data_IF_437740378617
#
_entry.id   IF_437740378617
#
_cell.length_a   1.000
_cell.length_b   1.000
_cell.length_c   1.000
_cell.angle_alpha   90.00
_cell.angle_beta   90.00
_cell.angle_gamma   90.00
#
_symmetry.space_group_name_H-M   'P 1'
#
loop_
_entity.id
_entity.type
_entity.pdbx_description
1 polymer ?
#
# COMPACT_ATOMS: atom_id res chain seq x y z
N UNK A 1 -31.15 20.50 -9.44
CA UNK A 1 -31.72 19.41 -9.24
C UNK A 1 -30.58 19.32 -8.21
N UNK A 2 -31.38 19.28 -6.72
CA UNK A 2 -30.33 18.65 -5.71
C UNK A 2 -29.77 17.36 -6.22
N UNK A 3 -28.56 17.13 -5.80
CA UNK A 3 -28.41 15.38 -5.95
C UNK A 3 -29.01 14.71 -4.51
N UNK A 4 -28.83 13.64 -4.67
CA UNK A 4 -29.47 12.82 -3.64
C UNK A 4 -28.27 12.77 -2.45
N UNK A 5 -27.85 12.67 -1.20
CA UNK A 5 -26.92 12.83 -0.85
C UNK A 5 -26.17 11.51 -0.74
N UNK A 6 -24.96 11.21 -0.91
CA UNK A 6 -24.11 10.10 -0.54
C UNK A 6 -23.94 9.88 0.72
N UNK A 7 -24.31 8.42 1.24
CA UNK A 7 -23.69 8.14 2.75
C UNK A 7 -22.35 7.71 2.75
N UNK A 8 -22.30 7.64 3.67
CA UNK A 8 -20.65 6.49 4.14
C UNK A 8 -21.07 5.07 4.10
N UNK A 9 -20.15 4.34 4.12
CA UNK A 9 -20.55 2.92 4.26
C UNK A 9 -21.27 2.23 5.48
N UNK A 10 -21.82 0.84 5.75
CA UNK A 10 -22.87 0.66 6.90
C UNK A 10 -21.62 0.33 7.47
N UNK A 11 -22.10 0.35 8.79
CA UNK A 11 -21.35 0.24 10.41
C UNK A 11 -20.50 -1.73 9.90
N UNK A 12 -21.31 -2.53 9.07
CA UNK A 12 -21.23 -3.74 8.99
C UNK A 12 -19.89 -3.87 8.48
N UNK A 13 -19.98 -3.17 7.30
CA UNK A 13 -18.44 -2.78 6.56
C UNK A 13 -16.94 -2.66 7.23
N UNK A 14 -16.98 -2.25 8.37
CA UNK A 14 -15.97 -1.85 9.04
C UNK A 14 -15.57 -2.93 10.43
N UNK A 15 -16.65 -3.96 10.64
CA UNK A 15 -16.39 -5.08 11.97
C UNK A 15 -16.72 -6.13 11.53
N UNK A 16 -17.21 -6.44 10.87
CA UNK A 16 -18.06 -7.77 10.84
C UNK A 16 -16.68 -8.83 9.63
N UNK A 17 -16.88 -9.87 10.22
CA UNK A 17 -15.64 -10.71 9.59
C UNK A 17 -16.54 -11.22 7.82
N UNK A 18 -17.41 -10.88 7.95
CA UNK A 18 -18.28 -11.45 6.08
C UNK A 18 -17.26 -10.68 5.92
N UNK A 19 -16.72 -8.99 5.99
CA UNK A 19 -16.87 -8.55 5.07
C UNK A 19 -15.22 -8.37 4.79
N UNK A 20 -15.28 -8.56 6.07
CA UNK A 20 -13.47 -8.70 6.33
C UNK A 20 -12.47 -9.72 4.86
N UNK A 21 -13.53 -11.12 5.47
CA UNK A 21 -13.15 -12.55 4.26
C UNK A 21 -13.60 -12.25 2.97
N UNK A 22 -14.76 -11.29 2.69
CA UNK A 22 -14.71 -10.17 0.91
C UNK A 22 -13.61 -9.85 0.69
N UNK A 23 -13.17 -8.97 1.40
CA UNK A 23 -11.93 -8.16 1.25
C UNK A 23 -10.99 -8.47 0.98
N UNK A 24 -10.33 -9.64 2.12
CA UNK A 24 -9.21 -11.05 1.73
C UNK A 24 -9.87 -11.48 0.37
N UNK A 25 -10.26 -11.65 0.19
CA UNK A 25 -10.42 -12.80 -1.29
C UNK A 25 -10.74 -12.05 -2.45
N UNK A 26 -11.57 -10.31 -2.81
CA UNK A 26 -11.90 -10.02 -4.02
C UNK A 26 -11.03 -8.94 -4.09
N UNK A 27 -10.68 -7.90 -2.93
CA UNK A 27 -9.78 -6.96 -3.19
C UNK A 27 -8.31 -7.27 -3.04
N UNK A 28 -7.87 -7.61 -1.83
CA UNK A 28 -6.21 -8.33 -1.53
C UNK A 28 -5.86 -9.45 -2.51
N UNK A 29 -6.91 -10.04 -2.92
CA UNK A 29 -6.48 -11.69 -3.40
C UNK A 29 -7.16 -11.31 -5.04
N UNK A 30 -7.27 -10.33 -5.57
CA UNK A 30 -7.51 -10.07 -6.56
C UNK A 30 -7.26 -8.65 -7.52
N UNK A 31 -6.64 -8.11 -6.93
CA UNK A 31 -6.14 -6.84 -7.30
C UNK A 31 -4.37 -6.54 -7.21
N UNK A 32 -3.83 -5.63 -8.26
CA UNK A 32 -2.49 -5.57 -7.95
C UNK A 32 -1.83 -4.60 -6.32
N UNK A 33 -1.17 -5.27 -5.73
CA UNK A 33 -0.87 -4.64 -4.35
C UNK A 33 0.51 -4.17 -4.45
N UNK A 34 0.73 -3.29 -3.94
CA UNK A 34 1.86 -2.64 -3.38
C UNK A 34 2.56 -3.54 -2.57
N UNK A 35 3.72 -4.19 -2.55
CA UNK A 35 4.24 -4.82 -1.77
C UNK A 35 5.64 -4.72 -1.26
N UNK A 36 6.71 -3.91 -1.68
CA UNK A 36 7.89 -3.01 -1.44
C UNK A 36 8.40 -2.03 -2.55
N UNK A 37 9.38 -1.38 -2.19
CA UNK A 37 10.32 -0.24 -3.14
C UNK A 37 11.17 -1.59 -3.65
N UNK A 38 11.73 -1.32 -4.79
CA UNK A 38 12.60 -2.07 -5.36
C UNK A 38 13.99 -2.73 -5.15
N UNK A 39 14.66 -1.45 -4.21
CA UNK A 39 15.45 -1.86 -3.38
C UNK A 39 15.20 -2.48 -2.40
N UNK A 40 14.39 -3.09 -1.97
CA UNK A 40 14.36 -4.36 -1.20
C UNK A 40 14.23 -6.12 -2.03
N UNK A 41 14.80 -6.16 -3.26
CA UNK A 41 15.30 -6.76 -3.70
C UNK A 41 15.89 -6.77 -5.10
N UNK A 42 17.32 -6.24 -4.63
CA UNK A 42 18.21 -5.29 -5.78
C UNK A 42 18.66 -6.88 -6.02
N UNK A 43 19.66 -7.35 -5.48
CA UNK A 43 20.58 -8.46 -5.53
C UNK A 43 19.91 -9.65 -5.81
N UNK A 44 20.41 -10.49 -6.91
CA UNK A 44 20.34 -11.41 -7.05
C UNK A 44 20.08 -12.50 -6.07
N UNK A 45 19.06 -13.40 -5.70
CA UNK A 45 19.18 -14.67 -4.42
C UNK A 45 17.70 -13.83 -3.08
N UNK A 46 17.71 -12.29 -3.43
CA UNK A 46 17.15 -11.17 -2.76
C UNK A 46 15.73 -12.10 -2.81
N UNK A 47 15.27 -11.92 -1.54
CA UNK A 47 14.17 -12.60 -1.57
C UNK A 47 13.17 -11.85 -0.54
N UNK A 48 11.50 -11.39 -0.32
CA UNK A 48 10.66 -11.27 0.39
C UNK A 48 9.51 -12.11 0.71
N UNK A 49 8.85 -12.33 1.89
CA UNK A 49 7.10 -13.15 2.37
C UNK A 49 6.68 -11.96 1.99
N UNK A 50 4.95 -12.01 1.13
CA UNK A 50 4.29 -10.80 1.43
C UNK A 50 2.78 -11.70 1.60
N UNK A 51 1.80 -11.32 2.86
CA UNK A 51 0.69 -11.94 2.77
C UNK A 51 -0.22 -11.00 1.60
N UNK A 52 -1.15 -11.44 0.85
CA UNK A 52 -1.94 -10.95 -0.05
C UNK A 52 -3.71 -11.56 -0.29
N UNK A 53 -4.34 -10.99 0.72
CA UNK A 53 -5.59 -11.76 0.79
C UNK A 53 -5.15 -12.91 1.61
N UNK A 54 -5.76 -13.96 1.30
CA UNK A 54 -5.86 -15.34 2.06
C UNK A 54 -4.39 -16.02 0.72
N UNK A 55 -3.57 -15.18 0.35
CA UNK A 55 -2.11 -16.31 -0.60
C UNK A 55 -0.96 -15.53 0.00
N UNK A 56 0.10 -16.28 0.76
CA UNK A 56 1.16 -15.92 0.91
C UNK A 56 2.23 -16.28 -0.43
N UNK A 57 2.61 -14.95 -1.13
CA UNK A 57 3.40 -15.17 -1.96
C UNK A 57 5.36 -14.94 -1.48
N UNK A 58 6.02 -15.47 -2.45
CA UNK A 58 7.37 -15.21 -2.42
C UNK A 58 7.60 -14.19 -3.61
N UNK A 59 8.53 -12.92 -3.30
CA UNK A 59 8.90 -12.16 -3.99
C UNK A 59 10.65 -12.73 -4.10
N UNK A 60 11.35 -13.07 -5.62
CA UNK A 60 12.13 -13.23 -5.61
C UNK A 60 13.56 -12.40 -6.96
N UNK A 61 14.55 -12.09 -6.86
CA UNK A 61 15.45 -12.33 -7.54
C UNK A 61 16.14 -13.02 -7.91
N UNK A 62 15.81 -13.26 -9.09
CA UNK A 62 16.81 -14.64 -9.71
C UNK A 62 18.16 -14.36 -9.92
N UNK A 63 18.66 -15.56 -10.28
CA UNK A 63 20.16 -15.24 -10.45
C UNK A 63 20.55 -14.65 -11.54
N UNK A 64 19.56 -14.47 -12.72
CA UNK A 64 19.55 -13.79 -14.13
C UNK A 64 19.06 -12.23 -13.56
N UNK A 65 18.73 -11.66 -12.24
CA UNK A 65 18.11 -10.50 -12.18
C UNK A 65 16.86 -10.36 -12.25
N UNK A 66 16.15 -11.12 -12.85
CA UNK A 66 14.78 -11.41 -12.92
C UNK A 66 13.81 -11.13 -12.12
N UNK A 67 13.09 -10.78 -11.69
CA UNK A 67 12.02 -10.12 -10.97
C UNK A 67 11.03 -11.54 -10.53
N UNK A 68 10.68 -12.53 -10.27
CA UNK A 68 9.40 -13.47 -9.75
C UNK A 68 8.64 -13.66 -8.67
N UNK A 69 7.08 -14.30 -8.76
CA UNK A 69 6.76 -14.14 -7.59
C UNK A 69 6.77 -15.73 -7.91
N UNK A 70 5.97 -16.01 -6.91
CA UNK A 70 5.17 -17.65 -6.50
C UNK A 70 4.51 -17.42 -5.26
N UNK A 71 3.77 -18.68 -5.34
CA UNK A 71 3.00 -18.98 -3.77
C UNK A 71 3.70 -19.40 -3.27
N UNK A 72 3.96 -18.87 -1.72
CA UNK A 72 4.67 -19.89 -0.78
C UNK A 72 4.15 -20.64 0.18
N UNK A 73 4.27 -21.94 -0.95
CA UNK A 73 3.75 -23.19 -0.59
C UNK A 73 4.18 -24.33 -1.19
N UNK A 74 4.75 -25.34 -0.51
CA UNK A 74 5.46 -26.48 -1.26
C UNK A 74 4.71 -27.38 -1.87
N UNK A 75 4.87 -27.72 -3.02
CA UNK A 75 4.31 -28.27 -3.86
C UNK A 75 4.28 -30.17 -3.67
N UNK A 76 4.80 -30.57 -2.40
CA UNK A 76 4.40 -31.65 -1.71
C UNK A 76 3.47 -31.72 -0.81
N UNK A 77 3.50 -31.29 -0.02
CA UNK A 77 2.23 -30.89 1.18
C UNK A 77 1.89 -29.39 1.70
N UNK A 78 2.05 -28.64 0.90
CA UNK A 78 1.65 -27.25 1.53
C UNK A 78 2.82 -26.52 2.18
N UNK A 79 3.67 -26.88 2.59
CA UNK A 79 4.26 -26.30 3.90
C UNK A 79 4.77 -25.24 3.40
N UNK A 80 4.68 -23.81 4.15
CA UNK A 80 5.75 -22.24 3.63
C UNK A 80 6.73 -22.97 3.18
N UNK A 81 7.42 -22.21 2.32
CA UNK A 81 8.83 -22.27 2.20
C UNK A 81 9.51 -21.67 2.75
N UNK A 82 9.28 -20.23 3.06
CA UNK A 82 10.12 -19.01 3.67
C UNK A 82 9.43 -17.88 4.47
N UNK A 83 10.07 -17.50 5.32
CA UNK A 83 9.17 -16.49 6.19
C UNK A 83 10.34 -14.78 6.07
N UNK A 84 9.73 -14.03 5.87
CA UNK A 84 10.36 -12.81 6.21
C UNK A 84 10.84 -12.35 5.03
N UNK A 85 12.26 -11.90 5.20
CA UNK A 85 12.89 -11.18 3.45
C UNK A 85 14.22 -11.80 4.02
N UNK A 86 15.33 -11.46 2.83
CA UNK A 86 16.86 -12.12 2.93
C UNK A 86 17.32 -12.65 1.77
N UNK A 87 18.87 -13.20 1.87
CA UNK A 87 18.81 -14.28 0.62
C UNK A 87 19.06 -15.29 0.73
N UNK A 88 19.03 -16.18 -0.84
CA UNK A 88 19.25 -17.65 -0.85
C UNK A 88 19.43 -17.81 -2.19
N UNK A 89 19.77 -19.36 -2.43
CA UNK A 89 20.09 -19.55 -3.46
C UNK A 89 19.17 -20.33 -4.20
N UNK A 90 18.56 -20.98 -3.59
CA UNK A 90 16.82 -21.71 -3.52
C UNK A 90 15.89 -22.09 -2.07
N UNK A 91 14.78 -21.94 -2.83
CA UNK A 91 13.59 -21.94 -1.86
C UNK A 91 13.53 -23.65 -2.25
N UNK A 92 13.93 -23.83 -0.33
CA UNK A 92 14.20 -25.01 0.46
C UNK A 92 12.93 -25.34 1.46
N UNK A 93 12.44 -26.27 0.73
CA UNK A 93 10.93 -26.65 2.05
C UNK A 93 11.73 -27.22 3.41
N UNK A 94 11.55 -26.50 4.29
CA UNK A 94 12.03 -27.00 5.75
C UNK A 94 11.36 -28.25 6.31
N UNK A 95 10.21 -28.85 5.75
CA UNK A 95 9.68 -29.72 6.30
C UNK A 95 10.44 -31.22 5.80
N UNK A 96 10.50 -31.13 4.20
CA UNK A 96 11.16 -32.49 3.56
C UNK A 96 12.15 -32.37 2.27
N UNK A 97 12.39 -30.62 3.15
CA UNK A 97 13.74 -30.55 1.75
C UNK A 97 13.46 -30.64 0.44
N UNK A 98 12.43 -30.66 -0.30
CA UNK A 98 11.80 -30.12 -1.29
C UNK A 98 12.57 -28.99 -1.71
N UNK A 99 13.05 -28.81 -2.75
CA UNK A 99 13.96 -27.90 -3.45
C UNK A 99 14.04 -27.13 -4.40
N UNK A 100 13.78 -25.85 -5.01
CA UNK A 100 13.32 -25.59 -6.14
C UNK A 100 14.26 -23.91 -6.21
N UNK A 101 14.36 -23.65 -7.75
CA UNK A 101 15.21 -23.06 -8.27
C UNK A 101 14.85 -21.47 -7.81
N UNK A 102 15.09 -20.34 -8.03
CA UNK A 102 14.69 -19.05 -8.08
C UNK A 102 14.02 -18.89 -9.33
N UNK A 103 13.74 -19.64 -10.21
CA UNK A 103 13.02 -20.32 -11.41
C UNK A 103 11.92 -21.12 -11.43
N UNK A 104 11.29 -21.05 -9.73
CA UNK A 104 10.25 -21.90 -9.60
C UNK A 104 10.44 -23.30 -9.83
N UNK A 105 11.41 -23.87 -10.65
CA UNK A 105 11.55 -25.36 -11.20
C UNK A 105 11.51 -26.02 -9.99
N UNK A 106 11.51 -27.28 -9.80
CA UNK A 106 11.66 -28.49 -8.98
C UNK A 106 12.92 -28.94 -9.59
N UNK A 107 14.23 -28.87 -8.24
CA UNK A 107 15.30 -29.16 -8.57
C UNK A 107 15.67 -30.50 -7.47
N UNK A 108 15.31 -30.54 -6.48
CA UNK A 108 15.93 -31.26 -5.39
C UNK A 108 14.56 -32.35 -5.00
N UNK A 109 14.73 -33.49 -4.46
CA UNK A 109 13.62 -34.35 -3.99
C UNK A 109 14.63 -35.46 -3.25
N UNK A 110 14.74 -35.68 -1.79
CA UNK A 110 15.34 -36.35 -1.16
C UNK A 110 14.32 -37.57 -1.01
N UNK A 111 15.25 -38.58 -0.81
CA UNK A 111 14.79 -40.09 -1.43
C UNK A 111 13.28 -40.27 -2.69
N UNK A 112 13.68 -39.59 -3.63
CA UNK A 112 13.29 -39.53 -4.75
C UNK A 112 12.79 -41.15 -5.35
N UNK A 113 13.46 -41.69 -4.96
CA UNK A 113 13.15 -43.56 -5.27
C UNK A 113 11.84 -43.81 -4.82
N UNK A 114 11.51 -43.08 -3.63
CA UNK A 114 10.45 -43.40 -3.08
C UNK A 114 8.87 -42.80 -3.78
N UNK A 115 9.80 -42.27 -4.88
CA UNK A 115 8.42 -41.59 -5.95
C UNK A 115 8.55 -41.55 -7.21
N UNK A 116 8.42 -42.92 -7.29
CA UNK A 116 8.16 -43.23 -8.57
C UNK A 116 7.09 -42.41 -9.36
N UNK A 117 7.61 -42.88 -10.51
CA UNK A 117 6.79 -41.72 -11.65
C UNK A 117 6.94 -40.20 -11.61
N UNK A 118 7.45 -39.42 -10.68
CA UNK A 118 7.24 -38.13 -10.27
C UNK A 118 7.94 -37.07 -11.50
N UNK A 119 6.74 -36.80 -11.92
CA UNK A 119 6.93 -35.77 -12.88
C UNK A 119 6.92 -34.09 -12.41
N UNK A 120 8.45 -34.05 -12.26
CA UNK A 120 9.29 -33.01 -12.18
C UNK A 120 8.99 -31.17 -13.07
N UNK A 121 8.53 -31.23 -14.15
CA UNK A 121 8.10 -30.38 -14.23
C UNK A 121 6.76 -30.06 -14.13
N UNK A 122 6.12 -30.82 -13.78
CA UNK A 122 4.56 -30.34 -13.73
C UNK A 122 4.75 -29.96 -12.06
N UNK A 123 5.68 -29.99 -11.12
CA UNK A 123 5.99 -29.69 -10.01
C UNK A 123 6.77 -28.51 -9.50
N UNK A 124 6.80 -27.81 -10.48
CA UNK A 124 7.01 -26.36 -9.94
C UNK A 124 6.54 -25.94 -9.09
N UNK A 125 6.76 -24.30 -8.53
CA UNK A 125 6.11 -23.65 -8.01
C UNK A 125 4.86 -22.94 -8.71
N UNK A 126 3.90 -22.82 -8.22
CA UNK A 126 2.84 -22.23 -8.68
C UNK A 126 2.89 -20.24 -8.94
N UNK A 127 3.08 -19.87 -9.93
CA UNK A 127 3.56 -18.66 -10.20
C UNK A 127 2.69 -17.74 -9.38
N UNK A 128 2.97 -16.33 -9.49
CA UNK A 128 2.04 -15.65 -9.18
C UNK A 128 2.53 -14.01 -10.13
N UNK A 129 1.76 -13.15 -10.36
CA UNK A 129 2.42 -12.00 -10.82
C UNK A 129 2.78 -11.12 -10.30
N UNK A 130 4.22 -10.54 -10.90
CA UNK A 130 5.17 -9.20 -10.30
C UNK A 130 5.37 -8.40 -10.96
N UNK A 131 5.56 -6.78 -10.51
CA UNK A 131 5.61 -5.75 -11.73
C UNK A 131 6.21 -4.99 -10.62
N UNK A 132 7.15 -4.19 -11.83
CA UNK A 132 7.95 -2.55 -11.01
C UNK A 132 7.47 -2.50 -11.65
N UNK A 133 6.95 -0.67 -11.24
CA UNK A 133 6.64 0.75 -11.65
C UNK A 133 7.29 1.94 -10.51
N UNK A 134 8.18 2.77 -11.61
CA UNK A 134 8.78 3.65 -11.06
C UNK A 134 9.54 3.56 -10.07
N UNK A 135 10.37 2.14 -9.47
CA UNK A 135 10.76 1.78 -8.23
C UNK A 135 10.01 0.91 -7.67
N UNK A 136 8.50 1.19 -7.43
CA UNK A 136 7.80 0.52 -6.37
C UNK A 136 7.57 -1.01 -6.84
N UNK A 137 7.21 -1.96 -6.50
CA UNK A 137 6.65 -3.40 -6.79
C UNK A 137 5.10 -3.80 -6.34
N UNK A 138 4.77 -4.07 -7.27
CA UNK A 138 3.05 -4.64 -7.29
C UNK A 138 3.68 -6.53 -7.48
N UNK A 139 2.28 -6.99 -6.42
CA UNK A 139 2.24 -8.14 -6.90
C UNK A 139 0.76 -8.75 -7.04
N UNK A 140 0.48 -9.51 -7.71
CA UNK A 140 -0.64 -10.40 -7.91
C UNK A 140 -0.66 -11.71 -7.77
N UNK A 141 -2.11 -12.13 -6.66
CA UNK A 141 -1.86 -13.80 -6.63
C UNK A 141 -1.98 -14.53 -7.93
N UNK A 142 -2.99 -13.93 -8.88
CA UNK A 142 -3.09 -14.63 -9.86
C UNK A 142 -2.14 -14.32 -10.95
N UNK A 143 -0.89 -15.80 -11.68
CA UNK A 143 -0.47 -15.14 -12.51
C UNK A 143 -0.60 -14.53 -13.63
N UNK A 144 -1.82 -14.55 -14.19
CA UNK A 144 -2.32 -13.60 -15.12
C UNK A 144 -3.80 -12.79 -15.16
N UNK A 145 -3.38 -11.82 -14.06
CA UNK A 145 -4.99 -11.18 -13.91
C UNK A 145 -5.71 -10.42 -15.20
N UNK A 146 -6.65 -10.17 -14.78
CA UNK A 146 -7.69 -9.80 -16.04
C UNK A 146 -7.03 -8.36 -16.31
N UNK A 147 -6.49 -7.48 -15.63
CA UNK A 147 -5.99 -5.94 -15.90
C UNK A 147 -4.19 -6.22 -15.67
N UNK A 148 -3.22 -5.71 -16.69
CA UNK A 148 -1.55 -6.09 -16.49
C UNK A 148 -1.70 -4.35 -15.43
N UNK A 149 -0.48 -4.33 -15.01
CA UNK A 149 0.15 -3.28 -13.78
C UNK A 149 -0.34 -1.94 -14.50
N UNK A 150 0.66 -2.33 -15.51
CA UNK A 150 0.36 -0.52 -16.31
C UNK A 150 -1.37 0.07 -16.90
N UNK A 151 -2.18 -1.24 -16.88
CA UNK A 151 -3.48 -0.67 -17.09
C UNK A 151 -3.99 -0.43 -15.78
N UNK A 152 -3.60 -1.17 -14.59
CA UNK A 152 -4.17 -0.51 -13.08
C UNK A 152 -3.18 0.59 -12.92
N UNK A 153 -2.74 1.09 -13.04
CA UNK A 153 -2.03 2.11 -12.82
C UNK A 153 -1.48 3.37 -13.76
N UNK A 154 -2.88 2.98 -15.11
CA UNK A 154 -2.71 4.18 -15.91
C UNK A 154 -3.12 5.41 -15.25
N UNK A 155 -2.43 6.58 -15.92
CA UNK A 155 -3.03 7.79 -15.17
C UNK A 155 -1.76 8.62 -14.48
N UNK A 156 -1.67 7.50 -13.70
CA UNK A 156 -0.54 7.97 -12.20
C UNK A 156 0.50 8.43 -12.42
N UNK A 157 1.16 8.22 -13.74
CA UNK A 157 2.65 8.55 -14.07
C UNK A 157 2.82 9.83 -13.45
N UNK A 158 2.38 10.90 -14.25
CA UNK A 158 2.17 12.59 -13.99
C UNK A 158 2.80 13.06 -12.86
N UNK A 159 1.69 12.30 -11.77
CA UNK A 159 1.69 12.63 -10.44
C UNK A 159 3.18 12.38 -9.64
N UNK A 160 3.52 11.01 -9.72
CA UNK A 160 4.79 10.17 -9.11
C UNK A 160 5.58 10.92 -9.98
N UNK A 161 6.32 10.42 -11.54
CA UNK A 161 7.47 10.41 -11.99
C UNK A 161 8.01 11.68 -11.67
N UNK A 162 7.69 13.04 -11.35
CA UNK A 162 8.74 14.07 -11.00
C UNK A 162 9.23 13.55 -9.79
N UNK A 163 9.04 12.90 -8.53
CA UNK A 163 9.54 12.43 -7.71
C UNK A 163 11.07 11.19 -8.00
N UNK A 164 10.97 10.50 -8.86
CA UNK A 164 12.14 9.93 -9.09
C UNK A 164 11.65 8.88 -8.52
N UNK A 165 10.62 8.06 -7.71
CA UNK A 165 10.61 6.91 -6.62
C UNK A 165 11.95 5.95 -6.69
N UNK A 166 12.11 5.28 -7.87
CA UNK A 166 13.33 4.15 -8.14
C UNK A 166 14.45 4.94 -7.74
N UNK A 167 14.72 6.39 -7.93
CA UNK A 167 16.55 6.69 -7.56
C UNK A 167 16.34 6.91 -6.38
N UNK A 168 15.49 6.35 -5.34
CA UNK A 168 15.88 7.30 -3.95
C UNK A 168 16.16 6.08 -3.28
N UNK A 169 17.03 6.61 -1.95
CA UNK A 169 17.35 5.53 -0.97
C UNK A 169 16.41 5.63 0.18
N UNK A 170 16.59 4.50 0.86
CA UNK A 170 15.45 3.62 1.70
C UNK A 170 16.09 4.76 3.17
N UNK A 171 15.50 5.81 3.97
CA UNK A 171 16.12 6.50 4.82
C UNK A 171 15.61 5.70 6.24
N UNK A 172 14.48 5.67 6.68
CA UNK A 172 13.20 4.89 7.28
C UNK A 172 12.33 4.16 7.24
N UNK A 173 12.38 3.45 8.22
CA UNK A 173 11.26 2.22 8.06
C UNK A 173 10.69 2.44 9.25
N UNK A 174 9.14 2.14 9.38
CA UNK A 174 8.43 1.98 10.87
C UNK A 174 6.78 1.37 10.70
N UNK A 175 6.43 0.21 11.62
CA UNK A 175 5.74 -0.31 11.68
C UNK A 175 4.44 0.15 12.65
N UNK A 176 3.79 0.59 12.09
CA UNK A 176 2.45 1.39 13.17
C UNK A 176 1.21 0.40 12.78
N UNK A 177 0.78 -0.48 13.89
CA UNK A 177 -0.05 -0.97 14.67
C UNK A 177 -0.88 -0.03 15.17
N UNK A 178 -2.84 -0.30 14.83
CA UNK A 178 -3.53 0.82 15.13
C UNK A 178 -4.77 -0.53 15.21
N UNK A 179 -6.02 -0.53 16.23
CA UNK A 179 -6.91 -0.41 16.61
C UNK A 179 -8.26 0.01 15.69
N UNK A 180 -8.02 -0.09 14.10
CA UNK A 180 -9.27 0.24 13.64
C UNK A 180 -9.26 -0.37 11.95
N UNK A 181 -10.13 -0.58 11.30
CA UNK A 181 -10.51 -0.95 9.91
C UNK A 181 -9.41 0.21 9.31
N UNK A 182 -8.76 -1.03 8.22
CA UNK A 182 -8.10 -0.23 6.86
C UNK A 182 -8.67 0.86 6.34
N UNK A 183 -10.23 0.47 6.02
CA UNK A 183 -10.65 1.78 5.47
C UNK A 183 -10.76 2.59 6.01
N UNK A 184 -11.10 2.94 7.54
CA UNK A 184 -11.00 4.30 8.17
C UNK A 184 -9.63 5.18 7.95
N UNK A 185 -8.52 4.10 7.82
CA UNK A 185 -7.49 4.89 7.46
C UNK A 185 -7.50 5.73 5.51
N UNK A 186 -7.87 4.73 5.14
CA UNK A 186 -8.14 5.23 4.23
C UNK A 186 -8.79 6.43 3.38
N UNK A 187 -9.82 6.33 4.31
CA UNK A 187 -11.29 7.69 4.79
C UNK A 187 -10.77 8.99 4.84
N UNK A 188 -9.88 8.94 5.74
CA UNK A 188 -9.03 9.59 6.92
C UNK A 188 -8.22 10.11 5.90
N UNK A 189 -7.17 9.08 4.73
CA UNK A 189 -6.12 9.93 3.60
C UNK A 189 -6.47 10.54 3.02
N UNK A 190 -8.14 10.03 2.28
CA UNK A 190 -8.64 10.88 1.52
C UNK A 190 -9.82 11.99 1.71
N UNK A 191 -9.77 12.28 2.48
CA UNK A 191 -10.75 13.67 3.53
C UNK A 191 -9.88 14.57 3.53
N UNK A 192 -10.59 15.72 3.07
CA UNK A 192 -9.93 16.96 3.11
C UNK A 192 -10.53 17.83 3.92
N UNK A 193 -11.64 17.34 4.13
CA UNK A 193 -12.33 18.65 5.60
C UNK A 193 -11.98 18.33 6.71
N UNK A 194 -11.58 17.19 7.15
CA UNK A 194 -10.61 17.05 8.61
C UNK A 194 -9.40 17.79 8.79
N UNK A 195 -8.54 18.03 7.50
CA UNK A 195 -7.83 18.90 7.59
C UNK A 195 -7.27 20.32 8.27
N UNK A 196 -8.57 20.89 7.91
CA UNK A 196 -8.80 22.24 8.93
C UNK A 196 -8.92 22.46 10.51
N UNK A 197 -9.30 21.24 10.47
CA UNK A 197 -9.90 20.89 12.03
C UNK A 197 -8.79 19.43 13.17
N UNK A 198 -8.80 19.09 12.61
CA UNK A 198 -7.58 17.98 13.35
C UNK A 198 -6.17 18.22 13.28
N UNK A 199 -5.90 19.04 12.20
CA UNK A 199 -4.98 19.15 11.84
C UNK A 199 -4.01 20.67 12.11
N UNK A 200 -5.42 21.24 12.57
CA UNK A 200 -5.15 23.26 12.94
C UNK A 200 -3.15 23.44 13.19
N UNK A 201 -3.07 22.66 13.79
CA UNK A 201 -1.45 22.88 14.84
C UNK A 201 -0.53 22.27 14.08
N UNK A 202 -0.81 21.17 13.33
CA UNK A 202 0.53 20.29 12.57
C UNK A 202 0.70 20.69 10.85
N UNK A 203 -0.63 20.54 10.45
CA UNK A 203 -0.66 21.17 8.96
C UNK A 203 -1.64 22.59 8.56
N UNK A 204 -1.00 23.24 9.59
CA UNK A 204 -1.43 24.92 9.43
C UNK A 204 -1.27 25.58 8.75
N UNK A 205 0.14 25.27 8.03
CA UNK A 205 1.01 26.30 7.35
C UNK A 205 0.57 26.07 5.96
N UNK A 206 -0.02 24.73 5.62
CA UNK A 206 -0.49 24.79 4.26
C UNK A 206 -1.88 25.27 3.41
N UNK A 207 -2.14 25.54 2.51
CA UNK A 207 -3.36 25.96 1.86
C UNK A 207 -4.01 25.26 1.08
N UNK A 208 -4.77 24.45 2.30
CA UNK A 208 -5.75 23.24 1.85
C UNK A 208 -6.76 23.75 0.83
N UNK A 209 -6.78 23.17 -0.77
CA UNK A 209 -7.15 23.47 -1.76
C UNK A 209 -8.87 23.12 -1.46
N UNK A 210 -9.40 23.75 -1.71
CA UNK A 210 -11.12 23.38 -1.35
C UNK A 210 -11.85 22.12 -2.11
N UNK A 211 -11.31 20.98 -1.59
CA UNK A 211 -11.90 19.65 -1.93
C UNK A 211 -11.59 19.10 -3.14
N UNK A 212 -10.29 19.60 -3.72
CA UNK A 212 -9.65 19.34 -5.07
C UNK A 212 -9.00 17.87 -4.98
N UNK A 213 -9.66 16.82 -5.25
CA UNK A 213 -8.78 15.71 -6.70
C UNK A 213 -8.38 16.23 -7.46
N UNK A 214 -7.05 16.46 -7.32
CA UNK A 214 -6.46 17.06 -8.96
C UNK A 214 -6.49 16.29 -9.86
N UNK A 215 -5.85 15.09 -9.32
CA UNK A 215 -6.89 14.15 -10.66
C UNK A 215 -6.92 12.52 -9.83
N UNK A 216 -7.97 11.99 -10.47
CA UNK A 216 -8.19 10.44 -10.47
C UNK A 216 -8.42 9.60 -11.77
N UNK A 217 -8.19 8.58 -11.23
CA UNK A 217 -8.04 6.98 -11.78
C UNK A 217 -9.52 5.95 -11.81
N UNK A 218 -9.37 5.18 -12.30
CA UNK A 218 -10.33 4.22 -11.83
C UNK A 218 -9.61 3.56 -10.33
N UNK A 219 -8.33 3.82 -9.90
CA UNK A 219 -7.86 2.66 -8.96
C UNK A 219 -7.09 3.69 -8.19
N UNK A 220 -6.96 5.05 -8.45
CA UNK A 220 -6.04 6.03 -7.65
C UNK A 220 -6.71 7.60 -7.41
N UNK A 221 -6.75 8.01 -6.48
CA UNK A 221 -6.85 9.65 -6.22
C UNK A 221 -4.98 10.15 -5.60
N UNK A 222 -5.07 11.39 -6.52
CA UNK A 222 -4.41 12.16 -6.28
C UNK A 222 -4.63 13.95 -5.50
N UNK A 223 -4.03 14.33 -4.68
CA UNK A 223 -4.33 15.26 -3.85
C UNK A 223 -2.69 16.31 -3.79
N UNK A 224 -3.03 17.63 -4.09
CA UNK A 224 -1.55 18.40 -3.64
C UNK A 224 -1.90 19.73 -3.37
N UNK A 225 -1.08 20.47 -3.15
CA UNK A 225 -1.48 21.03 -1.95
C UNK A 225 0.06 22.11 -1.80
N UNK A 226 -0.11 23.27 -1.95
CA UNK A 226 0.73 24.39 -1.25
C UNK A 226 1.38 25.15 -0.23
N UNK A 227 2.49 25.26 0.23
CA UNK A 227 2.71 26.05 1.22
C UNK A 227 2.09 27.55 1.23
N UNK A 228 1.80 27.84 2.28
CA UNK A 228 1.17 29.64 1.99
C UNK A 228 2.26 30.35 1.68
N UNK A 229 2.58 31.59 1.47
CA UNK A 229 3.40 32.06 0.71
C UNK A 229 4.46 32.62 2.49
N UNK A 230 3.47 32.66 3.05
CA UNK A 230 4.58 33.40 4.29
C UNK A 230 5.29 32.38 5.19
N UNK A 231 4.74 31.66 4.98
CA UNK A 231 5.61 30.25 5.63
C UNK A 231 6.23 28.93 4.74
N UNK A 232 6.81 29.28 3.48
CA UNK A 232 7.40 28.63 2.79
C UNK A 232 8.71 27.84 3.20
N UNK A 233 9.01 27.38 4.60
CA UNK A 233 10.34 27.45 5.45
C UNK A 233 9.70 25.77 5.41
N UNK A 234 9.32 24.94 4.77
CA UNK A 234 9.38 23.53 4.85
C UNK A 234 7.57 22.76 5.10
N UNK A 235 7.68 21.34 5.89
CA UNK A 235 6.80 21.06 6.53
C UNK A 235 6.77 21.37 8.01
N UNK A 236 6.39 22.74 8.68
CA UNK A 236 6.27 22.89 9.83
C UNK A 236 7.88 23.07 9.81
N UNK A 237 8.69 23.27 9.04
CA UNK A 237 10.61 23.33 9.66
C UNK A 237 10.82 22.02 9.02
N UNK A 238 10.42 21.04 9.46
CA UNK A 238 10.75 19.57 9.47
C UNK A 238 11.73 19.33 8.73
N UNK A 239 11.54 19.99 7.22
CA UNK A 239 11.44 19.26 5.58
C UNK A 239 13.31 19.77 5.49
N UNK A 240 13.96 20.82 6.42
CA UNK A 240 15.39 21.49 6.06
C UNK A 240 16.33 20.31 6.25
N UNK A 241 16.21 19.48 7.31
CA UNK A 241 17.27 18.41 7.34
C UNK A 241 17.52 16.95 6.82
N UNK A 242 15.91 17.26 5.25
CA UNK A 242 16.94 16.26 4.57
C UNK A 242 17.36 17.23 3.15
N UNK A 243 17.94 16.29 2.29
CA UNK A 243 18.63 17.60 0.88
C UNK A 243 16.97 16.98 0.20
N UNK A 244 16.75 18.32 -0.63
CA UNK A 244 16.30 18.14 -1.96
C UNK A 244 16.24 16.69 -3.04
N UNK A 245 15.12 16.90 -3.12
CA UNK A 245 15.26 15.68 -4.30
C UNK A 245 15.51 16.32 -5.52
N UNK A 246 16.71 16.00 -6.80
CA UNK A 246 17.51 16.11 -7.60
C UNK A 246 16.43 16.51 -8.97
N UNK A 247 15.07 15.26 -8.39
CA UNK A 247 14.46 15.53 -9.56
C UNK A 247 13.62 16.37 -9.60
N UNK A 248 13.29 17.35 -8.66
CA UNK A 248 12.48 18.36 -8.77
C UNK A 248 13.41 19.76 -9.01
N UNK A 249 14.25 19.72 -9.18
CA UNK A 249 15.28 20.97 -9.50
C UNK A 249 14.66 21.49 -10.52
N UNK A 250 13.69 22.91 -10.62
CA UNK A 250 13.25 23.39 -11.34
C UNK A 250 11.78 22.87 -12.03
N UNK A 251 11.17 22.48 -11.10
CA UNK A 251 9.56 21.65 -10.72
C UNK A 251 8.96 22.90 -10.63
N UNK A 252 7.91 22.39 -11.46
CA UNK A 252 6.75 23.42 -10.63
C UNK A 252 6.61 23.50 -9.17
N UNK A 253 6.31 25.01 -8.19
CA UNK A 253 6.13 24.92 -7.10
C UNK A 253 5.05 24.41 -6.41
N UNK A 254 3.98 23.63 -7.29
CA UNK A 254 3.07 23.19 -6.14
C UNK A 254 3.49 21.35 -6.07
N UNK A 255 4.50 21.00 -6.84
CA UNK A 255 5.52 19.72 -6.31
C UNK A 255 5.89 20.02 -6.03
N UNK A 256 6.51 21.31 -5.20
CA UNK A 256 7.09 21.08 -3.65
C UNK A 256 6.41 21.26 -2.79
N UNK A 257 4.96 21.37 -2.83
CA UNK A 257 3.96 21.11 -1.28
C UNK A 257 4.09 19.90 -1.23
N UNK A 258 3.09 19.70 -0.04
CA UNK A 258 2.86 18.45 0.01
C UNK A 258 1.77 17.55 -1.04
N UNK A 259 2.41 16.75 -1.22
CA UNK A 259 1.04 15.63 -1.99
C UNK A 259 0.74 14.29 -1.30
N UNK A 260 -0.58 13.99 -1.56
CA UNK A 260 -0.82 12.75 -0.75
C UNK A 260 -1.68 11.98 -1.77
N UNK A 261 -1.22 10.67 -2.17
CA UNK A 261 -1.86 10.07 -3.38
C UNK A 261 -2.41 8.85 -2.28
N UNK A 262 -3.51 8.45 -3.69
CA UNK A 262 -4.05 6.63 -2.60
C UNK A 262 -3.92 6.06 -3.86
N UNK A 263 -3.35 4.60 -3.74
CA UNK A 263 -3.40 4.10 -4.99
C UNK A 263 -3.85 2.21 -4.44
N UNK A 264 -5.38 1.91 -5.16
CA UNK A 264 -6.14 0.86 -4.51
C UNK A 264 -5.24 -0.14 -4.67
N UNK A 265 -5.43 -1.49 -3.73
CA UNK A 265 -6.01 -1.03 -2.46
C UNK A 265 -5.40 -0.69 -1.58
N UNK A 266 -3.89 -0.67 -1.17
CA UNK A 266 -3.19 -0.76 0.19
C UNK A 266 -2.38 0.36 -0.11
N UNK A 267 -1.95 1.13 -1.32
CA UNK A 267 -0.82 2.41 -0.98
C UNK A 267 -1.36 3.72 -1.10
N UNK A 268 -0.53 4.25 0.50
CA UNK A 268 -0.61 5.58 0.69
C UNK A 268 0.64 6.30 -0.02
N UNK A 269 0.10 7.13 -0.65
CA UNK A 269 1.82 7.69 -0.87
C UNK A 269 1.63 9.59 -0.45
N UNK A 270 2.79 9.99 0.23
CA UNK A 270 3.07 11.08 0.69
C UNK A 270 4.58 11.72 -0.25
N UNK A 271 4.62 12.99 -0.54
CA UNK A 271 5.68 13.24 -1.74
C UNK A 271 5.39 15.16 -0.77
N UNK A 272 7.10 15.60 -1.42
CA UNK A 272 7.23 16.78 -0.72
C UNK A 272 8.54 16.92 -1.45
N UNK A 273 9.03 18.67 -1.60
CA UNK A 273 10.43 18.54 -2.01
C UNK A 273 11.49 17.73 -1.85
N UNK A 274 11.35 17.20 -0.49
CA UNK A 274 12.77 16.63 0.15
C UNK A 274 12.62 15.27 0.44
N UNK A 275 11.77 14.54 0.06
CA UNK A 275 10.82 13.26 0.54
C UNK A 275 9.97 12.47 -0.30
N UNK A 276 9.86 11.36 -0.47
CA UNK A 276 8.70 10.30 -0.90
C UNK A 276 8.44 9.44 0.46
N UNK A 277 7.57 9.19 0.34
CA UNK A 277 6.83 8.07 1.68
C UNK A 277 6.04 7.35 1.26
N UNK A 278 6.23 6.19 1.25
CA UNK A 278 4.93 4.82 1.17
C UNK A 278 4.28 4.86 2.71
N UNK A 279 3.31 3.96 2.13
CA UNK A 279 2.58 4.16 3.50
C UNK A 279 1.44 2.73 3.32
N UNK A 280 2.22 1.37 3.79
CA UNK A 280 1.03 0.37 2.88
C UNK A 280 0.63 -0.28 4.41
N UNK A 281 -0.66 -0.18 3.58
CA UNK A 281 -1.88 -0.88 4.95
C UNK A 281 -2.00 -2.33 4.95
N UNK A 282 -1.56 -3.04 5.96
CA UNK A 282 -1.89 -4.38 6.05
C UNK A 282 -3.01 -4.90 7.35
N UNK A 283 -4.00 -5.02 6.79
CA UNK A 283 -5.19 -5.20 7.75
C UNK A 283 -4.97 -6.79 8.28
N UNK A 284 -5.33 -7.33 9.31
CA UNK A 284 -4.97 -8.49 10.10
C UNK A 284 -6.39 -8.85 10.67
N UNK A 285 -7.16 -8.03 11.33
CA UNK A 285 -8.56 -8.42 11.27
C UNK A 285 -9.59 -7.64 10.81
N UNK A 286 -10.62 -7.62 11.30
CA UNK A 286 -11.87 -6.29 10.83
C UNK A 286 -11.71 -4.57 11.97
N UNK A 287 -11.31 -5.27 13.04
CA UNK A 287 -10.76 -4.16 13.90
C UNK A 287 -9.37 -4.12 14.30
N UNK A 288 -8.25 -4.14 13.39
CA UNK A 288 -6.60 -4.49 13.63
C UNK A 288 -6.09 -4.44 12.22
N UNK A 289 -5.34 -2.85 12.01
CA UNK A 289 -4.41 -2.94 11.16
C UNK A 289 -2.71 -2.28 11.25
N UNK A 290 -2.21 -2.47 10.44
CA UNK A 290 -0.66 -2.18 10.34
C UNK A 290 -0.59 -1.49 9.22
N UNK A 291 0.25 -0.27 9.81
CA UNK A 291 0.54 0.71 8.61
C UNK A 291 2.11 0.18 8.76
N UNK A 292 2.62 0.05 7.52
CA UNK A 292 3.98 -0.12 7.27
C UNK A 292 4.57 1.71 6.35
N UNK A 293 5.20 2.23 7.14
CA UNK A 293 5.59 3.45 6.80
C UNK A 293 6.89 3.11 6.24
N UNK A 294 7.61 4.08 4.81
CA UNK A 294 9.15 3.53 4.54
C UNK A 294 9.29 5.29 3.85
N UNK A 295 10.03 6.49 4.89
CA UNK A 295 10.61 7.22 4.02
C UNK A 295 12.00 7.19 2.96
N UNK A 296 11.76 7.53 2.10
CA UNK A 296 12.60 7.56 1.15
C UNK A 296 13.57 9.34 0.62
N UNK A 297 14.27 8.94 0.10
CA UNK A 297 14.93 10.55 0.11
C UNK A 297 16.41 10.07 -0.66
N UNK A 298 17.23 11.74 -0.51
CA UNK A 298 18.49 11.54 -0.97
C UNK A 298 19.43 10.64 0.32
N UNK A 299 20.64 10.43 0.25
CA UNK A 299 21.35 10.13 1.41
C UNK A 299 21.75 10.74 2.02
N UNK A 300 22.48 11.10 3.27
CA UNK A 300 23.33 12.06 4.20
C UNK A 300 22.42 13.06 5.10
N UNK A 301 21.22 12.77 4.54
CA UNK A 301 19.74 13.71 5.53
C UNK A 301 20.05 13.16 6.82
N UNK A 302 18.91 13.49 7.90
CA UNK A 302 18.94 12.88 9.06
C UNK A 302 17.12 12.91 9.32
N UNK A 303 16.84 12.01 9.03
CA UNK A 303 15.24 11.81 9.19
C UNK A 303 14.17 11.80 10.22
N UNK A 304 14.95 11.76 11.23
CA UNK A 304 14.10 11.38 12.70
C UNK A 304 13.64 12.81 13.08
N UNK A 305 13.91 14.16 12.27
CA UNK A 305 12.89 15.69 12.49
C UNK A 305 11.68 14.99 11.44
N UNK A 306 11.99 14.65 10.44
CA UNK A 306 10.64 14.72 9.45
C UNK A 306 9.50 13.45 9.82
N UNK A 307 10.43 12.36 10.62
CA UNK A 307 9.46 11.60 11.22
C UNK A 307 8.76 11.88 12.28
N UNK A 308 9.07 12.50 13.07
CA UNK A 308 8.78 12.94 14.39
C UNK A 308 7.41 13.53 13.77
N UNK A 309 7.40 14.79 13.10
CA UNK A 309 6.53 15.44 12.08
C UNK A 309 5.50 14.53 11.92
N UNK A 310 5.96 13.88 10.89
CA UNK A 310 4.73 12.47 10.42
C UNK A 310 3.86 11.54 11.52
N UNK A 311 4.78 11.26 12.37
CA UNK A 311 4.40 10.67 13.83
C UNK A 311 3.08 11.54 14.62
N UNK A 312 3.34 12.94 14.84
CA UNK A 312 2.53 13.73 15.41
C UNK A 312 1.55 13.72 14.71
N UNK A 313 1.51 13.91 13.35
CA UNK A 313 -0.11 13.60 12.47
C UNK A 313 -0.46 12.56 12.31
N UNK A 314 0.22 11.67 12.27
CA UNK A 314 -0.15 9.90 11.68
C UNK A 314 -1.04 9.19 12.71
N UNK A 315 -0.18 9.41 14.20
CA UNK A 315 0.01 9.13 15.08
C UNK A 315 -0.98 9.17 16.59
N UNK A 316 -0.33 10.44 16.77
CA UNK A 316 -1.02 11.20 18.07
C UNK A 316 -2.43 11.95 17.24
N UNK A 317 -3.16 12.24 15.79
CA UNK A 317 -4.31 12.96 15.76
C UNK A 317 -4.61 11.82 14.91
N UNK A 318 -4.38 11.33 14.00
CA UNK A 318 -4.95 10.34 12.72
C UNK A 318 -5.82 9.06 13.42
N UNK A 319 -4.47 8.05 13.85
CA UNK A 319 -4.90 7.47 14.44
C UNK A 319 -5.80 7.52 15.77
N UNK A 320 -5.52 8.51 16.36
CA UNK A 320 -6.36 8.62 17.82
C UNK A 320 -8.14 8.76 17.40
N UNK A 321 -8.10 9.81 16.41
CA UNK A 321 -9.28 9.70 15.73
C UNK A 321 -10.04 8.78 15.34
N UNK A 322 -9.14 7.63 14.34
CA UNK A 322 -9.63 6.26 13.73
C UNK A 322 -9.84 5.24 14.55
N UNK A 323 -9.59 5.33 15.60
CA UNK A 323 -9.67 4.35 16.57
C UNK A 323 -10.78 4.65 17.55
N UNK A 324 -11.27 6.22 17.65
CA UNK A 324 -12.02 6.52 18.29
C UNK A 324 -13.25 5.91 17.49
N UNK A 325 -13.28 6.55 16.14
CA UNK A 325 -14.40 5.89 15.01
C UNK A 325 -14.75 4.51 15.16
N UNK A 326 -13.94 3.28 15.14
CA UNK A 326 -13.74 2.12 15.49
C UNK A 326 -14.73 1.98 16.43
N UNK A 327 -14.05 2.18 17.63
CA UNK A 327 -15.05 1.98 19.18
C UNK A 327 -16.70 2.56 18.97
N UNK A 328 -16.89 3.80 18.55
CA UNK A 328 -17.91 4.29 18.38
C UNK A 328 -19.15 3.29 17.35
N UNK A 329 -18.55 3.13 16.07
CA UNK A 329 -19.20 2.27 15.52
C UNK A 329 -19.83 0.72 15.59
N UNK A 330 -19.10 0.72 17.00
CA UNK A 330 -19.32 -1.06 17.61
C UNK A 330 -21.22 -0.39 17.98
N UNK A 331 -21.14 0.60 18.55
CA UNK A 331 -22.55 1.23 19.38
C UNK A 331 -23.41 0.69 18.41
N UNK A 332 -24.60 0.41 18.68
CA UNK A 332 -25.81 -0.30 17.95
C UNK A 332 -26.90 1.46 17.53
N UNK A 333 -26.31 2.17 18.08
CA UNK A 333 -26.83 4.11 17.62
C UNK A 333 -26.11 4.27 16.23
N UNK A 334 -25.58 4.24 16.00
CA UNK A 334 -24.57 4.52 14.68
C UNK A 334 -25.10 4.25 13.48
N UNK A 335 -25.26 5.57 12.96
CA UNK A 335 -25.63 5.09 11.30
C UNK A 335 -25.04 5.97 10.60
N UNK A 336 -24.71 5.66 8.95
CA UNK A 336 -23.77 6.93 8.38
C UNK A 336 -24.22 7.93 8.40
N UNK A 337 -23.47 8.90 8.10
CA UNK A 337 -23.92 10.55 7.86
C UNK A 337 -23.45 10.44 6.23
N UNK A 338 -24.51 11.54 5.82
CA UNK A 338 -24.19 12.40 4.21
C UNK A 338 -22.53 12.69 4.67
N UNK A 339 -21.74 12.23 3.21
CA UNK A 339 -20.65 13.22 2.94
C UNK A 339 -20.73 14.26 2.57
N UNK A 340 -20.03 15.56 3.28
CA UNK A 340 -19.61 16.60 2.41
C UNK A 340 -19.40 16.33 0.91
N UNK A 341 -20.16 17.23 0.40
CA UNK A 341 -19.71 17.70 -1.30
C UNK A 341 -19.07 18.97 -1.08
N UNK A 342 -17.92 19.27 -2.18
CA UNK A 342 -16.98 18.21 -2.89
C UNK A 342 -15.80 17.46 -2.13
N UNK A 343 -16.20 18.13 -0.23
CA UNK A 343 -14.79 17.96 0.26
C UNK A 343 -14.62 16.41 0.72
N UNK A 344 -15.34 15.78 0.60
CA UNK A 344 -15.51 14.09 1.14
C UNK A 344 -15.80 13.50 -0.21
N UNK A 345 -15.54 14.25 -1.33
CA UNK A 345 -15.95 13.09 -2.56
C UNK A 345 -15.01 12.33 -3.23
N UNK A 346 -13.93 12.12 -2.62
CA UNK A 346 -12.76 11.58 -2.70
C UNK A 346 -13.24 9.92 -2.42
N UNK A 347 -13.87 10.31 -0.66
CA UNK A 347 -14.28 9.36 0.10
C UNK A 347 -15.41 8.57 -0.30
N UNK A 348 -16.04 9.55 -1.43
CA UNK A 348 -17.39 8.35 -2.04
C UNK A 348 -16.71 7.90 -3.38
N UNK A 349 -15.61 8.38 -4.12
CA UNK A 349 -15.04 7.76 -5.07
C UNK A 349 -14.25 6.27 -4.56
N UNK A 350 -13.81 6.01 -3.01
CA UNK A 350 -13.26 4.81 -2.76
C UNK A 350 -13.93 3.99 -2.32
N UNK A 351 -15.07 4.28 -1.80
CA UNK A 351 -16.69 3.62 -1.57
C UNK A 351 -16.77 3.04 -2.47
N UNK A 352 -17.25 3.60 -4.22
CA UNK A 352 -17.36 3.02 -5.44
C UNK A 352 -16.30 2.07 -5.58
N UNK A 353 -14.82 2.17 -5.56
CA UNK A 353 -14.42 1.09 -5.81
C UNK A 353 -14.21 -0.41 -4.93
N UNK A 354 -14.52 0.05 -3.85
CA UNK A 354 -14.64 -0.88 -3.16
C UNK A 354 -15.85 -1.50 -3.26
N UNK A 355 -17.19 -1.48 -3.28
CA UNK A 355 -18.05 -1.41 -3.57
C UNK A 355 -18.17 -2.77 -4.93
N UNK A 356 -17.52 -2.01 -5.90
CA UNK A 356 -17.42 -2.63 -7.14
C UNK A 356 -16.55 -3.62 -6.57
N UNK A 357 -15.66 -3.63 -6.64
CA UNK A 357 -14.64 -5.05 -6.19
C UNK A 357 -15.27 -5.95 -5.67
N UNK A 358 -16.37 -5.89 -4.59
CA UNK A 358 -16.75 -7.01 -3.55
C UNK A 358 -18.28 -6.97 -4.13
N UNK A 359 -18.56 -6.75 -5.17
CA UNK A 359 -19.87 -7.04 -5.85
C UNK A 359 -20.10 -9.01 -5.68
N UNK A 360 -19.28 -9.38 -6.53
CA UNK A 360 -19.52 -10.69 -6.53
C UNK A 360 -19.44 -11.16 -5.12
N UNK A 361 -19.56 -10.99 -3.85
CA UNK A 361 -19.97 -11.33 -1.84
C UNK A 361 -21.17 -11.42 -1.87
N UNK A 362 -21.71 -10.35 -2.80
CA UNK A 362 -23.46 -10.36 -2.22
C UNK A 362 -23.40 -9.63 -0.98
N UNK A 363 -22.72 -8.73 -0.49
CA UNK A 363 -22.85 -8.28 1.13
C UNK A 363 -23.88 -7.06 1.37
N UNK A 364 -24.27 -6.90 0.29
CA UNK A 364 -25.66 -5.82 0.61
C UNK A 364 -26.87 -6.34 0.11
N UNK A 365 -27.00 -7.72 0.27
CA UNK A 365 -28.61 -8.34 -0.06
C UNK A 365 -28.54 -8.87 1.59
#
# INVERSE_FOLDING_TARGET
>A
MATAPVYALPPEAFREDRWFAAEQRWIFGAHWNFVAHASALEAPGSFRVVQLGLDSLILVRDQRGVLRAFHNLCRHRGAPLKEGAGRCASLTCPYHRWSFGLDGRLRGVPQGEAFPDLDREALGLFPAAVGEWHGLLFAHPDPEPAQTLEAALAGTAPALEPFAPGSLSLLHEERVPFAANWKLYVENHVDWLHLWHLHENTLGAFDHPRGHITQAGPHWLSFETRCKEAEAAGFGGVDETLAPLPSLAGADPVLKGIGAHYLFPNLLLFSGERFFMTGKLVPESPGETVLELVLYGVPGGDPRETMAAFNAITKDEDIVMIEGLQRAMAGDRFRPGPLAQPWEAAIAHFHHHLLTALAPASLLE
#
